data_IF_266944983448
#
_entry.id   IF_266944983448
#
_cell.length_a   1.000
_cell.length_b   1.000
_cell.length_c   1.000
_cell.angle_alpha   90.00
_cell.angle_beta   90.00
_cell.angle_gamma   90.00
#
_symmetry.space_group_name_H-M   'P 1'
#
loop_
_entity.id
_entity.type
_entity.pdbx_description
1 polymer ?
#
# COMPACT_ATOMS: atom_id res chain seq x y z
N UNK A 1 46.00 -20.97 13.34
CA UNK A 1 44.83 -19.76 14.28
C UNK A 1 43.87 -18.49 13.86
N UNK A 2 44.80 -17.41 13.25
CA UNK A 2 44.07 -17.06 12.56
C UNK A 2 43.30 -16.83 11.25
N UNK A 3 43.65 -18.25 10.38
CA UNK A 3 43.05 -18.37 9.06
C UNK A 3 41.34 -19.25 9.31
N UNK A 4 41.56 -19.68 10.62
CA UNK A 4 40.21 -20.48 11.25
C UNK A 4 39.29 -19.43 11.17
N UNK A 5 39.68 -18.51 12.45
CA UNK A 5 38.85 -17.12 12.51
C UNK A 5 38.18 -16.01 11.75
N UNK A 6 39.18 -15.66 10.56
CA UNK A 6 38.57 -15.14 9.26
C UNK A 6 37.58 -16.27 8.71
N UNK A 7 37.60 -17.13 8.62
CA UNK A 7 36.73 -18.53 8.02
C UNK A 7 35.43 -18.46 8.41
N UNK A 8 35.30 -18.52 10.07
CA UNK A 8 33.95 -18.44 10.76
C UNK A 8 33.24 -16.81 10.93
N UNK A 9 34.56 -15.51 10.04
CA UNK A 9 33.53 -14.78 10.46
C UNK A 9 33.56 -14.21 8.93
N UNK A 10 33.47 -14.95 7.93
CA UNK A 10 33.24 -14.82 6.93
C UNK A 10 31.60 -15.78 6.43
N UNK A 11 31.47 -16.78 7.22
CA UNK A 11 30.20 -17.53 7.43
C UNK A 11 29.19 -17.20 8.47
N UNK A 12 29.76 -16.36 9.45
CA UNK A 12 28.66 -15.27 10.04
C UNK A 12 28.24 -14.33 9.05
N UNK A 13 28.87 -13.78 8.01
CA UNK A 13 28.47 -12.88 7.32
C UNK A 13 27.54 -13.79 6.39
N UNK A 14 27.80 -14.04 5.98
CA UNK A 14 27.08 -15.24 4.84
C UNK A 14 25.56 -15.54 5.34
N UNK A 15 25.76 -16.21 7.00
CA UNK A 15 24.25 -16.28 6.82
C UNK A 15 23.31 -15.15 7.31
N UNK A 16 24.67 -14.18 7.97
CA UNK A 16 23.70 -13.17 8.10
C UNK A 16 23.32 -12.35 6.93
N UNK A 17 23.53 -12.39 5.78
CA UNK A 17 23.38 -11.63 4.41
C UNK A 17 21.76 -12.05 3.86
N UNK A 18 22.17 -14.04 4.48
CA UNK A 18 21.09 -14.79 3.86
C UNK A 18 19.72 -14.44 4.75
N UNK A 19 19.91 -14.41 6.16
CA UNK A 19 19.13 -14.58 6.92
C UNK A 19 17.86 -13.19 6.44
N UNK A 20 19.04 -11.90 6.01
CA UNK A 20 18.04 -10.95 5.05
C UNK A 20 17.76 -10.64 4.23
N UNK A 21 18.15 -11.68 3.28
CA UNK A 21 17.52 -11.60 2.18
C UNK A 21 16.31 -12.37 2.52
N UNK A 22 16.17 -13.60 3.45
CA UNK A 22 15.31 -14.60 3.33
C UNK A 22 14.04 -13.68 4.62
N UNK A 23 14.64 -13.30 5.46
CA UNK A 23 13.25 -11.58 5.98
C UNK A 23 13.04 -10.74 5.24
N UNK A 24 13.54 -10.49 4.44
CA UNK A 24 13.39 -9.39 3.27
C UNK A 24 12.66 -9.82 2.37
N UNK A 25 11.84 -10.89 2.43
CA UNK A 25 10.26 -11.36 1.75
C UNK A 25 9.16 -10.23 1.78
N UNK A 26 9.14 -9.71 0.70
CA UNK A 26 8.08 -8.36 0.84
C UNK A 26 7.20 -8.65 0.18
N UNK A 27 6.41 -10.44 0.83
CA UNK A 27 5.64 -11.28 0.94
C UNK A 27 4.15 -10.36 0.47
N UNK A 28 3.65 -10.38 -0.55
CA UNK A 28 2.79 -10.32 -1.05
C UNK A 28 1.86 -11.39 -1.49
N UNK A 29 0.68 -11.30 -0.97
CA UNK A 29 -0.42 -12.55 -0.80
C UNK A 29 -1.09 -12.02 -1.56
N UNK A 30 -1.53 -13.27 -3.28
CA UNK A 30 -3.25 -12.55 -3.80
C UNK A 30 -4.25 -13.11 -2.36
N UNK A 31 -5.25 -12.49 -2.89
CA UNK A 31 -5.95 -12.70 -1.93
C UNK A 31 -7.30 -11.85 -2.34
N UNK A 32 -9.04 -12.66 -2.08
CA UNK A 32 -10.23 -12.09 -2.42
C UNK A 32 -10.47 -10.74 -2.19
N UNK A 33 -11.27 -10.36 -3.06
CA UNK A 33 -11.62 -8.83 -2.85
C UNK A 33 -12.51 -8.81 -1.73
N UNK A 34 -13.39 -10.20 -1.52
CA UNK A 34 -14.04 -10.06 -0.56
C UNK A 34 -13.25 -10.44 0.80
N UNK A 35 -11.93 -10.36 0.85
CA UNK A 35 -11.30 -10.89 1.92
C UNK A 35 -11.03 -9.39 2.78
N UNK A 36 -10.50 -8.67 2.01
CA UNK A 36 -10.19 -7.18 2.58
C UNK A 36 -10.28 -6.54 3.96
N UNK A 37 -12.13 -6.78 4.15
CA UNK A 37 -12.35 -6.27 5.43
C UNK A 37 -11.95 -6.88 6.14
N UNK A 38 -12.07 -8.37 6.05
CA UNK A 38 -11.33 -8.97 7.52
C UNK A 38 -9.85 -9.02 7.53
N UNK A 39 -9.29 -8.61 6.27
CA UNK A 39 -7.54 -8.87 6.48
C UNK A 39 -6.92 -7.47 6.81
N UNK A 40 -8.05 -6.35 7.10
CA UNK A 40 -7.56 -5.04 7.05
C UNK A 40 -8.19 -4.85 8.54
N UNK A 41 -9.08 -6.04 9.57
CA UNK A 41 -10.03 -5.25 10.65
C UNK A 41 -10.89 -4.51 10.93
N UNK A 42 -10.93 -4.74 9.46
CA UNK A 42 -12.56 -3.59 9.06
C UNK A 42 -13.50 -4.00 8.45
N UNK A 43 -13.41 -5.31 8.48
CA UNK A 43 -14.91 -6.06 8.33
C UNK A 43 -16.55 -5.43 8.26
N UNK A 44 -16.48 -4.42 8.65
CA UNK A 44 -18.12 -3.99 8.54
C UNK A 44 -17.95 -1.98 8.27
N UNK A 45 -16.71 -2.22 7.43
CA UNK A 45 -16.34 -1.04 6.80
C UNK A 45 -16.11 -1.07 5.25
N UNK A 46 -17.51 -0.04 4.46
CA UNK A 46 -17.30 -0.16 3.33
C UNK A 46 -15.76 -0.14 2.90
N UNK A 47 -15.39 -1.04 1.62
CA UNK A 47 -14.36 -0.21 1.11
C UNK A 47 -14.50 0.29 0.10
N UNK A 48 -13.61 1.64 -0.14
CA UNK A 48 -13.80 2.89 -0.92
C UNK A 48 -13.33 2.33 -1.95
N UNK A 49 -13.65 1.36 -3.36
CA UNK A 49 -13.54 0.84 -4.49
C UNK A 49 -14.35 1.03 -5.48
N UNK A 50 -14.40 1.79 -6.54
CA UNK A 50 -14.86 2.40 -7.37
C UNK A 50 -15.14 1.20 -8.48
N UNK A 51 -16.87 0.86 -8.32
CA UNK A 51 -17.58 -0.18 -9.12
C UNK A 51 -17.38 0.03 -10.81
N UNK A 52 -17.44 1.16 -11.16
CA UNK A 52 -17.10 1.61 -12.71
C UNK A 52 -15.86 0.04 -12.94
N UNK A 53 -15.02 0.24 -12.32
CA UNK A 53 -13.63 -0.51 -12.64
C UNK A 53 -13.53 -2.36 -12.16
N UNK A 54 -13.38 -2.65 -13.39
CA UNK A 54 -13.08 -4.22 -13.02
C UNK A 54 -12.09 -4.36 -12.55
N UNK A 55 -11.84 -5.45 -10.97
CA UNK A 55 -10.71 -5.89 -10.44
C UNK A 55 -9.85 -6.87 -10.92
N UNK A 56 -8.64 -6.77 -11.70
CA UNK A 56 -7.82 -7.49 -11.69
C UNK A 56 -7.19 -8.18 -10.92
N UNK A 57 -6.62 -7.40 -9.54
CA UNK A 57 -6.26 -8.53 -8.74
C UNK A 57 -5.83 -7.57 -7.32
N UNK A 58 -5.71 -8.58 -6.45
CA UNK A 58 -6.00 -7.37 -5.10
C UNK A 58 -4.93 -8.09 -4.25
N UNK A 59 -3.81 -7.96 -3.30
CA UNK A 59 -2.73 -8.15 -2.90
C UNK A 59 -2.65 -7.73 -1.55
N UNK A 60 -2.51 -9.02 -0.47
CA UNK A 60 -2.26 -8.30 0.96
C UNK A 60 -0.73 -8.23 0.84
N UNK A 61 -0.03 -7.03 1.81
CA UNK A 61 1.24 -7.10 1.94
C UNK A 61 1.46 -7.14 3.38
N UNK A 62 2.40 -7.48 3.84
CA UNK A 62 2.50 -7.79 5.41
C UNK A 62 3.73 -7.20 5.39
N UNK A 63 3.96 -6.43 6.31
CA UNK A 63 5.44 -6.31 6.13
C UNK A 63 5.98 -6.24 7.62
N UNK A 64 7.26 -6.57 8.37
CA UNK A 64 7.42 -6.63 9.37
C UNK A 64 7.38 -5.20 9.96
N UNK A 65 7.88 -4.44 9.11
CA UNK A 65 7.77 -2.71 9.40
C UNK A 65 6.54 -1.96 8.88
N UNK A 66 5.78 -2.44 7.93
CA UNK A 66 4.69 -1.56 7.95
C UNK A 66 3.18 -2.38 8.19
N UNK A 67 2.65 -1.60 9.07
CA UNK A 67 1.14 -2.34 9.02
C UNK A 67 0.60 -3.23 7.75
N UNK A 68 -0.27 -4.13 7.73
CA UNK A 68 -0.91 -4.82 6.65
C UNK A 68 -1.54 -3.66 6.01
N UNK A 69 -1.42 -4.10 4.43
CA UNK A 69 -2.06 -2.98 3.77
C UNK A 69 -2.55 -3.76 2.80
N UNK A 70 -3.35 -2.95 1.86
CA UNK A 70 -3.92 -4.03 0.29
C UNK A 70 -3.84 -2.83 -0.75
N UNK A 71 -3.18 -3.99 -1.71
CA UNK A 71 -3.28 -3.37 -2.78
C UNK A 71 -3.90 -3.83 -4.22
N UNK A 72 -4.56 -2.60 -4.56
CA UNK A 72 -6.11 -3.24 -5.63
C UNK A 72 -5.25 -2.75 -6.84
N UNK A 73 -5.02 -3.39 -8.04
CA UNK A 73 -5.21 -3.76 -9.42
C UNK A 73 -6.28 -3.98 -10.30
N UNK A 74 -6.87 -2.47 -10.62
CA UNK A 74 -8.18 -2.46 -11.29
C UNK A 74 -7.48 -2.33 -12.88
N UNK A 75 -9.05 -2.38 -13.42
CA UNK A 75 -8.64 -1.83 -15.10
C UNK A 75 -8.21 -0.58 -15.25
N UNK A 76 -7.77 0.12 -16.67
CA UNK A 76 -7.59 1.19 -17.17
C UNK A 76 -6.35 1.62 -16.34
N UNK A 77 -5.44 0.81 -15.32
CA UNK A 77 -4.19 1.16 -14.62
C UNK A 77 -4.95 1.74 -13.30
N UNK A 78 -5.71 1.87 -12.76
CA UNK A 78 -6.14 1.98 -11.77
C UNK A 78 -5.76 1.68 -10.21
N UNK A 79 -5.27 2.14 -9.91
CA UNK A 79 -4.53 1.55 -8.56
C UNK A 79 -4.49 2.19 -7.19
N UNK A 80 -5.59 1.11 -6.16
CA UNK A 80 -5.95 1.60 -5.04
C UNK A 80 -5.22 0.83 -3.89
N UNK A 81 -4.25 1.46 -3.23
CA UNK A 81 -4.13 1.34 -2.15
C UNK A 81 -4.15 1.45 -0.50
N UNK A 82 -4.51 0.52 0.56
CA UNK A 82 -5.20 0.68 1.42
C UNK A 82 -4.57 0.01 2.72
N UNK A 83 -4.18 1.39 3.72
CA UNK A 83 -3.23 0.68 4.91
C UNK A 83 -4.37 1.44 6.17
N UNK A 84 -3.89 0.13 7.28
CA UNK A 84 -4.31 0.10 8.42
C UNK A 84 -3.94 1.29 9.34
N UNK A 85 -3.34 1.75 9.46
CA UNK A 85 -1.91 2.99 10.11
C UNK A 85 -1.99 4.38 10.02
N UNK A 86 -1.88 4.96 10.52
CA UNK A 86 -2.13 6.18 10.68
C UNK A 86 -0.25 6.77 10.49
N UNK A 87 0.51 5.81 10.80
CA UNK A 87 2.04 5.83 11.33
C UNK A 87 2.80 5.39 10.07
N UNK A 88 1.86 5.25 9.00
CA UNK A 88 2.49 4.79 7.73
C UNK A 88 4.16 5.65 7.53
N UNK A 89 5.08 4.75 8.02
CA UNK A 89 6.23 4.95 7.80
C UNK A 89 6.61 4.17 6.20
N UNK A 90 5.79 3.92 5.46
CA UNK A 90 6.04 3.45 3.91
C UNK A 90 6.43 4.71 3.20
N UNK A 91 8.02 3.58 3.00
CA UNK A 91 8.38 4.16 1.93
C UNK A 91 8.49 4.55 0.59
N UNK A 92 6.98 3.24 -0.03
CA UNK A 92 6.43 3.01 -1.30
C UNK A 92 5.43 4.67 -1.58
N UNK A 93 5.33 5.48 -0.67
CA UNK A 93 4.90 6.91 -1.46
C UNK A 93 5.61 8.12 -0.67
N UNK A 94 6.11 8.86 -1.25
CA UNK A 94 6.85 10.45 -0.41
C UNK A 94 5.99 11.21 0.28
N UNK A 95 4.96 11.16 -0.28
CA UNK A 95 3.34 11.91 -0.08
C UNK A 95 2.84 11.78 1.31
N UNK A 96 2.63 10.76 1.47
CA UNK A 96 1.86 9.87 2.78
C UNK A 96 3.04 10.17 4.43
N UNK A 97 4.09 10.09 4.15
CA UNK A 97 5.33 10.85 5.26
C UNK A 97 5.27 11.89 5.23
N UNK A 98 4.82 12.90 4.10
CA UNK A 98 4.96 14.16 4.56
C UNK A 98 3.97 15.16 5.11
N UNK A 99 2.88 14.97 4.97
CA UNK A 99 1.66 15.72 5.46
C UNK A 99 0.63 14.52 6.32
N UNK A 100 1.42 14.28 8.32
CA UNK A 100 0.49 13.25 8.60
C UNK A 100 -1.12 13.70 8.11
N UNK A 101 -1.86 12.62 7.90
CA UNK A 101 -2.82 12.58 7.23
C UNK A 101 -4.24 12.33 8.15
N UNK A 102 -3.76 13.46 8.67
CA UNK A 102 -5.19 13.88 10.37
C UNK A 102 -5.99 14.11 9.20
N UNK A 103 -6.70 14.29 8.53
CA UNK A 103 -7.89 14.94 7.98
C UNK A 103 -8.88 14.31 6.36
N UNK A 104 -10.03 13.79 6.38
CA UNK A 104 -10.60 13.33 5.35
C UNK A 104 -10.37 14.06 3.89
N UNK A 105 -10.21 15.21 3.69
CA UNK A 105 -10.20 15.84 2.92
C UNK A 105 -8.80 15.42 1.60
N UNK A 106 -9.13 15.15 0.32
CA UNK A 106 -8.12 14.31 -0.56
C UNK A 106 -7.30 15.37 -0.55
N UNK A 107 -6.08 15.03 -0.75
CA UNK A 107 -5.31 15.66 -1.12
C UNK A 107 -4.93 15.17 -2.67
N UNK A 108 -4.45 16.01 -3.81
CA UNK A 108 -4.38 15.89 -5.02
C UNK A 108 -2.50 16.24 -5.23
N UNK A 109 -1.73 14.81 -5.52
CA UNK A 109 -0.75 14.48 -6.04
C UNK A 109 -0.39 14.64 -7.35
N UNK A 110 0.43 15.01 -8.02
CA UNK A 110 0.82 14.63 -9.43
C UNK A 110 2.38 13.80 -9.55
N UNK A 111 2.38 13.01 -9.83
CA UNK A 111 3.87 12.12 -10.10
C UNK A 111 4.36 13.13 -11.45
N UNK A 112 5.93 12.70 -11.13
CA UNK A 112 6.80 12.87 -12.18
C UNK A 112 6.35 12.32 -13.98
N UNK A 113 6.26 11.15 -13.75
CA UNK A 113 5.23 10.38 -15.23
C UNK A 113 3.63 10.88 -14.99
N UNK A 114 3.45 12.07 -14.55
CA UNK A 114 2.06 12.54 -15.04
C UNK A 114 0.78 11.62 -14.35
N UNK A 115 1.23 10.88 -14.04
CA UNK A 115 0.03 10.32 -13.34
C UNK A 115 -0.76 10.97 -12.09
N UNK A 116 -1.94 11.10 -11.39
CA UNK A 116 -2.43 11.42 -10.31
C UNK A 116 -2.61 10.42 -8.98
N UNK A 117 -2.01 10.86 -7.98
CA UNK A 117 -2.07 10.04 -6.55
C UNK A 117 -3.36 11.14 -5.38
N UNK A 118 -4.22 10.34 -5.41
CA UNK A 118 -5.52 11.16 -4.10
C UNK A 118 -4.80 10.32 -2.97
N UNK A 119 -5.22 11.21 -1.69
CA UNK A 119 -4.46 11.07 -0.22
C UNK A 119 -5.64 11.18 0.20
N UNK A 120 -6.29 10.51 0.89
CA UNK A 120 -7.13 10.70 2.10
C UNK A 120 -7.05 9.61 2.96
N UNK A 121 -7.95 10.30 4.43
CA UNK A 121 -7.88 8.98 5.56
C UNK A 121 -10.06 8.92 5.40
N UNK A 122 -10.15 7.90 5.35
CA UNK A 122 -11.74 7.31 5.90
C UNK A 122 -11.92 6.37 6.71
N UNK A 123 -12.06 6.95 8.11
CA UNK A 123 -11.96 6.13 9.55
C UNK A 123 -11.16 5.87 10.04
N UNK A 124 -10.89 4.45 10.22
CA UNK A 124 -9.29 4.40 10.07
C UNK A 124 -8.51 3.93 9.32
N UNK A 125 -9.01 3.80 7.78
CA UNK A 125 -8.49 3.63 6.71
C UNK A 125 -7.45 4.68 6.00
N UNK A 126 -6.41 4.55 5.75
CA UNK A 126 -5.75 5.44 4.24
C UNK A 126 -5.58 5.05 3.31
N UNK A 127 -6.39 5.76 2.04
CA UNK A 127 -6.39 5.20 0.83
C UNK A 127 -5.45 6.49 0.33
N UNK A 128 -4.81 5.34 -1.04
CA UNK A 128 -3.67 6.14 -1.85
C UNK A 128 -4.52 5.63 -3.25
N UNK A 129 -5.32 6.40 -4.07
CA UNK A 129 -5.24 6.46 -5.12
C UNK A 129 -4.36 6.93 -6.25
N UNK A 130 -3.98 5.59 -7.24
CA UNK A 130 -3.01 6.30 -8.21
C UNK A 130 -3.80 5.82 -9.55
N UNK A 131 -3.92 6.90 -10.63
CA UNK A 131 -4.17 6.58 -11.99
C UNK A 131 -4.04 7.86 -13.10
N UNK A 132 -4.56 7.46 -14.10
CA UNK A 132 -4.25 8.35 -15.18
C UNK A 132 -4.47 9.71 -15.05
N UNK A 133 -4.49 10.85 -15.99
CA UNK A 133 -5.28 12.15 -15.87
C UNK A 133 -6.51 11.90 -16.49
N UNK A 134 -6.61 11.22 -17.18
CA UNK A 134 -8.02 10.65 -18.36
C UNK A 134 -8.86 10.06 -16.88
N UNK A 135 -8.79 9.44 -15.47
CA UNK A 135 -9.63 9.27 -15.07
C UNK A 135 -10.08 10.40 -13.78
N UNK A 136 -9.18 11.20 -13.93
CA UNK A 136 -10.18 12.08 -12.76
C UNK A 136 -11.10 12.38 -12.25
N UNK A 137 -12.13 12.69 -13.42
CA UNK A 137 -13.31 13.21 -13.41
C UNK A 137 -14.42 12.04 -12.51
N UNK A 138 -13.94 10.58 -13.55
CA UNK A 138 -14.92 9.71 -13.01
C UNK A 138 -14.21 9.22 -11.39
N UNK A 139 -13.03 9.70 -10.62
CA UNK A 139 -12.17 9.15 -9.60
C UNK A 139 -12.98 10.36 -9.19
N UNK A 140 -13.26 11.61 -9.33
CA UNK A 140 -14.15 12.70 -8.32
C UNK A 140 -15.16 12.37 -8.21
N UNK A 141 -16.35 12.78 -9.54
CA UNK A 141 -17.75 11.92 -8.60
C UNK A 141 -18.01 10.91 -8.04
N UNK A 142 -16.59 9.73 -8.07
CA UNK A 142 -16.90 8.57 -7.09
C UNK A 142 -16.99 8.75 -5.60
N UNK A 143 -15.56 9.60 -5.70
CA UNK A 143 -15.53 10.07 -4.24
C UNK A 143 -16.20 10.80 -3.70
N UNK A 144 -16.67 12.13 -3.97
CA UNK A 144 -17.47 12.97 -3.61
C UNK A 144 -19.10 12.07 -3.20
N UNK A 145 -19.26 10.96 -3.97
CA UNK A 145 -20.54 10.68 -3.79
C UNK A 145 -20.73 9.71 -2.89
N UNK A 146 -19.10 9.13 -1.93
CA UNK A 146 -19.13 8.20 -0.95
C UNK A 146 -18.34 8.72 0.50
N UNK A 147 -17.78 10.04 -0.08
CA UNK A 147 -17.13 10.51 1.03
C UNK A 147 -17.80 12.27 1.49
N UNK A 148 -18.95 12.31 0.59
CA UNK A 148 -20.13 13.07 1.41
C UNK A 148 -20.73 12.93 2.69
#
# INVERSE_FOLDING_TARGET
MKKIWISICLFLIIIGAIFFIVLGNNSKKEININDIGEKLDTSNQDILIPPKYDVKSVYLHNDDFVSTWVEIIMSNRVEINIYTSDDLKNESSKYINKEKINNTNIKEYKTDSGKREYIFKQDKLIYLYKFSPSEKENINQYLKTNLD
#
